data_IF_949023507879
#
_entry.id   IF_949023507879
#
_cell.length_a   1.000
_cell.length_b   1.000
_cell.length_c   1.000
_cell.angle_alpha   90.00
_cell.angle_beta   90.00
_cell.angle_gamma   90.00
#
_symmetry.space_group_name_H-M   'P 1'
#
loop_
_entity.id
_entity.type
_entity.pdbx_description
1 polymer ?
#
# COMPACT_ATOMS: atom_id res chain seq x y z
N UNK A 1 -0.40 9.57 7.99
CA UNK A 1 -2.13 9.78 6.86
C UNK A 1 -1.71 9.39 5.77
N UNK A 2 -2.13 8.25 5.11
CA UNK A 2 -2.54 7.96 3.61
C UNK A 2 -2.74 8.96 2.57
N UNK A 3 -1.77 9.33 1.43
CA UNK A 3 -1.98 10.01 0.81
C UNK A 3 -2.52 9.06 -0.27
N UNK A 4 -3.98 9.36 -1.13
CA UNK A 4 -4.69 8.44 -1.72
C UNK A 4 -4.44 8.84 -3.02
N UNK A 5 -4.06 10.30 -3.10
CA UNK A 5 -3.19 10.86 -4.47
C UNK A 5 -2.11 9.92 -5.02
N UNK A 6 -1.08 8.99 -4.06
CA UNK A 6 0.04 8.35 -4.01
C UNK A 6 -0.49 7.06 -4.68
N UNK A 7 -1.80 6.93 -4.08
CA UNK A 7 -1.96 4.99 -4.70
C UNK A 7 -1.94 5.55 -6.18
N UNK A 8 -3.42 6.28 -6.20
CA UNK A 8 -3.84 6.66 -7.75
C UNK A 8 -2.65 6.67 -8.76
N UNK A 9 -1.11 7.08 -8.67
CA UNK A 9 -0.40 7.57 -9.59
C UNK A 9 0.80 5.98 -9.41
N UNK A 10 0.38 4.86 -8.72
CA UNK A 10 0.75 3.39 -9.04
C UNK A 10 -0.14 2.59 -9.59
N UNK A 11 -1.51 2.83 -9.89
CA UNK A 11 -2.57 2.09 -10.17
C UNK A 11 -2.20 1.76 -12.28
N UNK A 12 -1.64 2.86 -13.28
CA UNK A 12 -1.14 2.28 -13.67
C UNK A 12 0.25 1.50 -14.19
N UNK A 13 0.43 1.26 -13.39
CA UNK A 13 1.86 0.30 -13.69
C UNK A 13 1.29 -1.10 -12.91
N UNK A 14 0.66 -1.17 -12.20
CA UNK A 14 -0.12 -2.41 -11.95
C UNK A 14 -0.86 -2.91 -13.12
N UNK A 15 -1.70 -2.00 -13.47
CA UNK A 15 -2.56 -2.05 -14.21
C UNK A 15 -1.61 -2.75 -15.95
N UNK A 16 -0.89 -2.29 -15.88
CA UNK A 16 0.45 -2.39 -17.27
C UNK A 16 0.82 -4.18 -16.63
N UNK A 17 1.58 -4.39 -15.96
CA UNK A 17 1.78 -5.46 -15.63
C UNK A 17 0.85 -6.93 -15.60
N UNK A 18 -0.61 -6.30 -15.12
CA UNK A 18 -2.01 -7.15 -15.39
C UNK A 18 -2.41 -7.51 -16.78
N UNK A 19 -1.78 -6.12 -17.31
CA UNK A 19 -2.24 -6.47 -19.55
C UNK A 19 -0.70 -7.54 -19.92
N UNK A 20 0.36 -7.09 -18.87
CA UNK A 20 1.32 -8.30 -19.62
C UNK A 20 1.10 -9.52 -19.43
N UNK A 21 0.53 -9.34 -18.09
CA UNK A 21 0.69 -10.76 -18.09
C UNK A 21 -0.86 -11.86 -18.47
N UNK A 22 -1.93 -10.91 -18.87
CA UNK A 22 -2.90 -10.94 -20.06
C UNK A 22 -2.73 -11.83 -21.36
N UNK A 23 -1.60 -11.29 -22.38
CA UNK A 23 -1.75 -11.23 -23.18
C UNK A 23 -1.67 -12.82 -23.91
N UNK A 24 -1.39 -13.78 -23.38
CA UNK A 24 -1.78 -15.01 -23.61
C UNK A 24 -2.70 -15.93 -22.87
N UNK A 25 -3.75 -15.26 -22.43
CA UNK A 25 -4.89 -15.77 -21.82
C UNK A 25 -5.73 -16.16 -22.91
N UNK A 26 -7.11 -17.02 -22.65
CA UNK A 26 -8.26 -17.33 -24.13
C UNK A 26 -8.77 -16.03 -23.23
N UNK A 27 -9.53 -15.45 -24.22
CA UNK A 27 -11.28 -14.93 -24.17
C UNK A 27 -11.65 -15.54 -22.62
N UNK A 28 -11.62 -14.19 -21.89
CA UNK A 28 -11.92 -14.32 -20.74
C UNK A 28 -13.51 -13.30 -20.84
N UNK A 29 -14.40 -13.76 -19.43
CA UNK A 29 -15.64 -13.08 -19.58
C UNK A 29 -15.41 -11.88 -18.72
N UNK A 30 -16.33 -10.80 -19.17
CA UNK A 30 -16.38 -9.50 -18.26
C UNK A 30 -16.19 -9.79 -16.62
N UNK A 31 -16.68 -10.35 -16.17
CA UNK A 31 -16.67 -11.32 -14.87
C UNK A 31 -15.11 -11.23 -14.15
N UNK A 32 -14.40 -11.82 -15.36
CA UNK A 32 -13.19 -12.22 -14.81
C UNK A 32 -12.56 -10.93 -14.81
N UNK A 33 -12.46 -9.98 -15.60
CA UNK A 33 -11.80 -8.63 -15.55
C UNK A 33 -11.75 -7.98 -14.73
N UNK A 34 -13.26 -7.77 -14.12
CA UNK A 34 -13.95 -7.08 -12.88
C UNK A 34 -13.41 -7.28 -11.75
N UNK A 35 -13.17 -9.08 -11.54
CA UNK A 35 -12.85 -9.14 -10.52
C UNK A 35 -11.15 -9.24 -10.42
N UNK A 36 -10.28 -9.21 -11.57
CA UNK A 36 -9.19 -8.82 -11.45
C UNK A 36 -8.86 -7.18 -10.91
N UNK A 37 -9.41 -6.59 -11.71
CA UNK A 37 -9.28 -5.01 -11.21
C UNK A 37 -9.60 -4.84 -9.85
N UNK A 38 -10.34 -5.53 -9.19
CA UNK A 38 -10.57 -5.37 -7.83
C UNK A 38 -9.67 -5.56 -7.22
N UNK A 39 -9.18 -7.14 -7.25
CA UNK A 39 -8.00 -7.69 -6.46
C UNK A 39 -6.63 -7.37 -6.20
N UNK A 40 -6.54 -6.65 -7.92
CA UNK A 40 -4.97 -5.78 -8.20
C UNK A 40 -5.32 -4.67 -7.45
N UNK A 41 -6.46 -3.65 -7.40
CA UNK A 41 -6.43 -2.72 -6.25
C UNK A 41 -5.87 -2.61 -4.89
N UNK A 42 -7.41 -3.73 -4.00
CA UNK A 42 -7.28 -4.35 -3.32
C UNK A 42 -5.92 -4.49 -2.89
N UNK A 43 -4.85 -5.35 -3.79
CA UNK A 43 -3.76 -5.71 -3.09
C UNK A 43 -2.39 -4.59 -3.09
N UNK A 44 -2.71 -3.54 -4.17
CA UNK A 44 -1.77 -2.65 -4.01
C UNK A 44 -1.90 -1.51 -3.04
N UNK A 45 -3.42 -1.17 -2.68
CA UNK A 45 -3.51 -0.32 -1.55
C UNK A 45 -2.94 -0.80 -0.12
N UNK A 46 -3.23 -2.03 -0.26
CA UNK A 46 -2.65 -3.20 0.84
C UNK A 46 -1.38 -2.40 0.87
N UNK A 47 -0.47 -3.11 0.09
CA UNK A 47 1.18 -3.23 -0.23
C UNK A 47 1.96 -1.35 0.06
N UNK A 48 0.69 -0.87 -0.68
CA UNK A 48 1.49 0.92 -0.21
C UNK A 48 1.23 1.30 0.83
N UNK A 49 0.02 0.86 1.87
CA UNK A 49 -0.27 1.26 3.17
C UNK A 49 0.54 0.43 4.07
N UNK A 50 0.90 -0.51 4.08
CA UNK A 50 1.86 -1.66 4.81
C UNK A 50 3.38 -0.86 4.54
N UNK A 51 3.82 -0.62 3.52
CA UNK A 51 4.88 -0.08 3.12
C UNK A 51 5.61 1.50 3.78
N UNK A 52 4.13 2.19 3.67
CA UNK A 52 4.48 3.48 3.94
C UNK A 52 4.24 3.82 5.65
N UNK A 53 3.46 2.95 6.38
CA UNK A 53 3.13 2.53 7.50
C UNK A 53 4.50 1.91 8.06
N UNK A 54 5.22 0.63 7.67
CA UNK A 54 6.31 0.42 8.06
C UNK A 54 7.37 1.19 7.65
N UNK A 55 8.24 1.97 6.88
CA UNK A 55 9.02 2.69 7.03
C UNK A 55 9.19 4.07 7.76
N UNK A 56 7.84 4.62 7.98
CA UNK A 56 7.69 5.44 9.47
C UNK A 56 7.70 4.93 10.62
N UNK A 57 7.61 3.50 10.73
CA UNK A 57 7.79 2.90 11.97
C UNK A 57 9.13 2.86 12.46
N UNK A 58 10.05 2.15 11.11
CA UNK A 58 11.61 1.86 10.71
C UNK A 58 12.28 3.01 11.21
N UNK A 59 11.96 4.34 10.25
CA UNK A 59 12.46 5.52 10.44
C UNK A 59 12.04 6.29 11.70
N UNK A 60 11.52 6.20 12.24
CA UNK A 60 11.27 6.35 13.32
C UNK A 60 12.32 7.23 14.66
N UNK A 61 13.27 6.85 14.83
CA UNK A 61 14.34 7.61 15.62
C UNK A 61 15.20 8.50 14.34
N UNK A 62 15.48 8.02 13.03
CA UNK A 62 15.92 9.39 12.13
C UNK A 62 14.97 10.14 12.54
N UNK A 63 13.51 10.28 11.65
CA UNK A 63 12.61 10.98 11.38
C UNK A 63 12.62 12.12 12.67
N UNK A 64 12.80 11.53 14.20
CA UNK A 64 12.72 12.30 15.08
C UNK A 64 14.38 13.51 15.47
N UNK A 65 15.09 12.91 14.88
CA UNK A 65 16.63 13.60 15.02
C UNK A 65 16.62 14.86 14.07
N UNK A 66 15.97 14.19 12.47
CA UNK A 66 16.02 15.66 11.66
C UNK A 66 14.85 16.76 11.50
N UNK A 67 15.29 17.75 11.98
CA UNK A 67 14.31 19.40 11.78
C UNK A 67 13.17 19.17 11.12
N UNK A 68 13.34 18.56 9.83
CA UNK A 68 12.73 18.72 8.69
C UNK A 68 11.77 18.13 9.21
N UNK A 69 11.87 16.76 9.50
CA UNK A 69 10.48 15.40 10.02
C UNK A 69 10.58 15.39 11.20
N UNK A 70 10.99 15.79 12.26
CA UNK A 70 10.88 15.79 13.63
C UNK A 70 9.13 16.15 14.08
N UNK A 71 8.35 16.77 13.16
CA UNK A 71 7.00 17.23 13.60
C UNK A 71 6.32 15.98 12.87
N UNK A 72 6.64 15.04 12.61
CA UNK A 72 5.59 13.74 11.60
C UNK A 72 5.04 12.95 12.97
N UNK A 73 3.45 12.22 12.86
CA UNK A 73 2.56 12.24 13.90
C UNK A 73 3.21 11.12 14.82
N UNK A 74 4.28 10.59 14.20
CA UNK A 74 5.40 9.10 14.59
C UNK A 74 6.15 9.25 15.49
N UNK A 75 6.94 10.62 15.19
CA UNK A 75 8.25 11.34 16.32
C UNK A 75 7.63 12.12 17.55
N UNK A 76 6.52 12.53 16.89
CA UNK A 76 5.88 13.57 17.15
C UNK A 76 4.95 12.99 18.94
N UNK A 77 5.04 12.02 18.84
CA UNK A 77 4.30 10.97 19.89
C UNK A 77 2.77 10.97 19.73
N UNK A 78 2.15 11.61 18.02
CA UNK A 78 1.00 11.87 18.13
C UNK A 78 0.08 10.84 18.15
N UNK A 79 0.63 9.61 17.17
CA UNK A 79 0.44 8.51 16.98
C UNK A 79 0.87 6.95 17.30
N UNK A 80 0.02 6.06 17.99
CA UNK A 80 0.81 5.18 18.90
C UNK A 80 1.24 4.01 17.73
N UNK A 81 2.96 3.63 18.34
CA UNK A 81 3.52 2.12 17.42
C UNK A 81 2.72 1.05 17.52
N UNK A 82 1.79 1.06 18.40
CA UNK A 82 1.01 -0.05 18.60
C UNK A 82 0.15 -0.42 17.74
N UNK A 83 -0.60 0.80 17.56
CA UNK A 83 -2.09 1.33 16.15
C UNK A 83 -0.54 1.15 14.82
N UNK A 84 0.40 1.86 14.60
CA UNK A 84 1.10 1.44 13.57
C UNK A 84 1.46 0.38 13.40
N UNK A 85 1.48 -0.62 14.28
CA UNK A 85 2.10 -2.05 14.02
C UNK A 85 0.87 -2.68 13.53
N UNK A 86 0.02 -2.95 14.71
CA UNK A 86 -1.18 -3.46 13.92
C UNK A 86 -1.77 -3.12 12.38
N UNK A 87 -1.98 -1.94 12.29
CA UNK A 87 -2.19 -1.35 11.21
C UNK A 87 -1.30 -1.86 9.92
N UNK A 88 0.22 -2.02 10.20
CA UNK A 88 0.73 -2.42 8.98
C UNK A 88 0.90 -4.23 8.44
N UNK A 89 0.93 -4.80 10.00
CA UNK A 89 0.13 -5.98 9.58
C UNK A 89 -0.98 -6.39 9.03
N UNK A 90 -2.08 -5.79 9.39
CA UNK A 90 -3.56 -5.96 8.73
C UNK A 90 -3.70 -5.49 7.00
N UNK A 91 -2.63 -4.24 7.04
CA UNK A 91 -1.81 -3.66 5.05
C UNK A 91 -1.52 -5.17 5.02
N UNK A 92 -0.69 -5.56 5.48
CA UNK A 92 -0.11 -6.92 4.99
C UNK A 92 -0.80 -7.79 4.47
N UNK A 93 -1.82 -8.39 5.63
CA UNK A 93 -2.74 -9.38 5.68
C UNK A 93 -3.59 -9.17 4.52
N UNK A 94 -4.21 -8.00 4.09
CA UNK A 94 -4.82 -7.55 2.75
C UNK A 94 -4.17 -7.79 1.41
N UNK A 95 -3.04 -7.67 1.68
CA UNK A 95 -2.02 -7.41 0.17
C UNK A 95 -2.05 -8.76 -0.28
N UNK A 96 -1.76 -10.04 1.15
CA UNK A 96 -1.42 -11.17 1.11
C UNK A 96 -2.53 -11.70 0.38
N UNK A 97 -3.87 -11.65 0.89
CA UNK A 97 -5.16 -12.38 0.80
C UNK A 97 -5.36 -12.11 -0.89
N UNK A 98 -5.51 -11.03 -0.89
CA UNK A 98 -5.38 -9.96 -2.73
C UNK A 98 -4.73 -10.25 -3.68
N UNK A 99 -3.20 -10.52 -3.56
CA UNK A 99 -2.39 -10.94 -4.26
C UNK A 99 -2.35 -12.28 -4.85
#
# INVERSE_FOLDING_TARGET
>A
MIKIEHTLFALPFAFLGAALAARDLQPQPASFWISRFLWITVAMVGARSAAMTFNRIADRRIDAANPRTATRALPAGLLDIRFATIFTIISSAVFLIAA
#
